data_IF_483188515445
#
_entry.id   IF_483188515445
#
_cell.length_a   1.000
_cell.length_b   1.000
_cell.length_c   1.000
_cell.angle_alpha   90.00
_cell.angle_beta   90.00
_cell.angle_gamma   90.00
#
_symmetry.space_group_name_H-M   'P 1'
#
loop_
_entity.id
_entity.type
_entity.pdbx_description
1 polymer ?
#
# COMPACT_ATOMS: atom_id res chain seq x y z
N UNK A 1 8.72 1.29 -14.58
CA UNK A 1 7.70 0.53 -13.89
C UNK A 1 7.03 1.04 -12.12
N UNK A 2 8.16 1.94 -11.53
CA UNK A 2 7.90 2.77 -10.57
C UNK A 2 7.04 4.06 -11.00
N UNK A 3 7.16 4.69 -12.01
CA UNK A 3 6.00 5.52 -11.76
C UNK A 3 4.33 4.64 -11.95
N UNK A 4 4.22 3.72 -12.51
CA UNK A 4 3.05 2.73 -12.33
C UNK A 4 2.53 2.41 -10.94
N UNK A 5 3.80 2.60 -10.04
CA UNK A 5 3.59 2.35 -9.12
C UNK A 5 3.24 3.16 -8.08
N UNK A 6 3.68 4.62 -8.42
CA UNK A 6 2.95 5.84 -7.76
C UNK A 6 1.68 6.26 -8.06
N UNK A 7 1.65 5.82 -9.78
CA UNK A 7 0.09 6.25 -9.77
C UNK A 7 -0.77 5.83 -9.21
N UNK A 8 -0.52 4.11 -8.58
CA UNK A 8 -1.44 3.24 -7.96
C UNK A 8 -1.27 3.69 -6.74
N UNK A 9 -0.63 3.87 -6.11
CA UNK A 9 -0.38 4.64 -4.75
C UNK A 9 -1.09 5.89 -4.72
N UNK A 10 -1.42 6.97 -5.24
CA UNK A 10 -2.03 8.13 -5.72
C UNK A 10 -3.59 7.29 -5.71
N UNK A 11 -4.02 6.78 -6.18
CA UNK A 11 -5.10 6.44 -6.64
C UNK A 11 -5.72 5.88 -4.86
N UNK A 12 -5.01 5.14 -4.70
CA UNK A 12 -5.26 4.26 -3.29
C UNK A 12 -5.63 5.47 -2.07
N UNK A 13 -4.08 6.93 -2.43
CA UNK A 13 -4.29 7.76 -1.06
C UNK A 13 -5.75 8.85 -1.33
N UNK A 14 -6.46 8.18 -2.32
CA UNK A 14 -7.40 9.19 -2.98
C UNK A 14 -8.68 8.42 -2.65
N UNK A 15 -8.61 7.22 -2.33
CA UNK A 15 -10.14 6.37 -1.98
C UNK A 15 -10.95 7.01 -0.93
N UNK A 16 -12.25 7.73 -1.22
CA UNK A 16 -13.01 8.18 0.01
C UNK A 16 -13.41 7.03 0.59
N UNK A 17 -13.54 7.49 2.01
CA UNK A 17 -13.42 7.12 3.33
C UNK A 17 -14.28 5.98 3.75
N UNK A 18 -15.43 6.24 2.80
CA UNK A 18 -16.60 5.78 2.73
C UNK A 18 -16.75 4.71 1.29
N UNK A 19 -15.17 4.12 1.29
CA UNK A 19 -15.01 2.92 0.20
C UNK A 19 -15.26 1.66 0.37
N UNK A 20 -15.78 0.75 -0.18
CA UNK A 20 -16.06 -0.78 0.20
C UNK A 20 -14.60 -1.15 0.39
N UNK A 21 -14.58 -2.35 1.37
CA UNK A 21 -13.44 -2.58 1.46
C UNK A 21 -13.10 -3.97 0.32
N UNK A 22 -13.61 -4.42 0.00
CA UNK A 22 -13.05 -5.04 -1.78
C UNK A 22 -12.27 -4.26 -2.51
N UNK A 23 -12.66 -3.10 -2.44
CA UNK A 23 -11.77 -2.03 -3.54
C UNK A 23 -10.65 -1.57 -3.00
N UNK A 24 -10.96 -1.81 -1.61
CA UNK A 24 -9.32 -0.62 -0.96
C UNK A 24 -8.28 -1.96 -1.31
N UNK A 25 -8.99 -3.67 -1.14
CA UNK A 25 -7.88 -4.92 -0.72
C UNK A 25 -7.39 -5.32 -2.59
N UNK A 26 -8.50 -4.81 -3.41
CA UNK A 26 -8.05 -4.58 -4.53
C UNK A 26 -6.32 -3.53 -5.27
N UNK A 27 -6.85 -2.36 -4.89
CA UNK A 27 -5.77 -1.24 -4.80
C UNK A 27 -4.80 -1.99 -3.93
N UNK A 28 -4.74 -2.31 -2.57
CA UNK A 28 -3.32 -2.63 -2.06
C UNK A 28 -2.65 -4.23 -2.20
N UNK A 29 -3.27 -4.62 -3.00
CA UNK A 29 -3.05 -6.22 -3.79
C UNK A 29 -2.50 -5.76 -4.99
N UNK A 30 -2.88 -4.77 -5.63
CA UNK A 30 -1.90 -4.20 -6.94
C UNK A 30 -0.53 -3.50 -6.44
N UNK A 31 -0.58 -2.18 -5.32
CA UNK A 31 0.39 -1.76 -5.01
C UNK A 31 1.80 -3.12 -4.84
N UNK A 32 1.05 -4.11 -3.76
CA UNK A 32 2.22 -5.30 -3.61
C UNK A 32 2.62 -5.82 -4.58
N UNK A 33 1.62 -6.19 -5.67
CA UNK A 33 2.40 -6.85 -6.78
C UNK A 33 3.73 -5.90 -7.63
N UNK A 34 3.50 -4.57 -7.48
CA UNK A 34 4.07 -3.91 -8.50
C UNK A 34 5.24 -3.69 -7.72
N UNK A 35 5.18 -3.75 -5.94
CA UNK A 35 6.35 -3.52 -5.46
C UNK A 35 7.42 -5.01 -5.86
N UNK A 36 6.75 -6.12 -5.06
CA UNK A 36 7.06 -7.55 -5.89
C UNK A 36 7.96 -7.32 -7.35
N UNK A 37 7.81 -6.91 -8.03
CA UNK A 37 8.02 -6.76 -9.48
C UNK A 37 9.35 -5.89 -9.59
N UNK A 38 9.34 -5.13 -8.74
CA UNK A 38 10.28 -4.34 -8.71
C UNK A 38 11.65 -5.24 -8.01
N UNK A 39 11.28 -5.86 -6.81
CA UNK A 39 11.87 -7.04 -5.81
C UNK A 39 12.71 -7.96 -6.68
N UNK A 40 11.73 -8.60 -8.09
CA UNK A 40 12.38 -9.66 -8.43
C UNK A 40 13.02 -9.13 -9.92
N UNK A 41 13.32 -8.00 -10.38
CA UNK A 41 13.71 -7.19 -11.66
C UNK A 41 15.20 -5.78 -11.30
N UNK A 42 15.32 -5.65 -10.16
CA UNK A 42 16.04 -4.91 -9.29
C UNK A 42 17.63 -5.48 -9.70
N UNK A 43 18.99 -5.00 -9.76
CA UNK A 43 19.66 -5.39 -9.72
C UNK A 43 20.49 -4.83 -7.82
N UNK A 44 19.92 -3.56 -7.21
CA UNK A 44 19.61 -4.03 -5.90
C UNK A 44 18.38 -3.78 -5.13
N UNK A 45 17.62 -4.98 -5.21
CA UNK A 45 16.54 -5.21 -4.54
C UNK A 45 16.11 -4.98 -3.15
N UNK A 46 17.33 -4.27 -2.16
CA UNK A 46 16.82 -4.31 -0.61
C UNK A 46 15.89 -3.70 -0.27
N UNK A 47 15.57 -1.92 -1.18
CA UNK A 47 15.31 -1.21 -0.61
C UNK A 47 13.22 -1.81 -1.05
N UNK A 48 13.27 -2.25 -1.98
CA UNK A 48 11.65 -2.15 -2.61
C UNK A 48 11.57 -4.08 -2.16
N UNK A 49 12.87 -4.74 -1.07
CA UNK A 49 12.30 -5.90 -0.29
C UNK A 49 11.73 -5.46 0.86
N UNK A 50 12.57 -3.96 1.60
CA UNK A 50 11.81 -3.71 2.46
C UNK A 50 10.47 -2.96 2.54
N UNK A 51 10.03 -2.32 1.54
CA UNK A 51 9.25 -1.49 1.30
C UNK A 51 8.36 -2.27 1.18
N UNK A 52 8.03 -3.48 0.48
CA UNK A 52 6.96 -4.48 0.25
C UNK A 52 6.89 -5.50 2.00
N UNK A 53 7.82 -5.35 2.73
CA UNK A 53 7.72 -5.96 3.78
C UNK A 53 7.10 -4.87 5.50
N UNK A 54 7.61 -3.51 5.10
CA UNK A 54 6.78 -2.70 5.36
C UNK A 54 5.52 -2.62 5.23
N UNK A 55 4.81 -2.55 3.77
CA UNK A 55 3.31 -2.50 3.71
C UNK A 55 2.84 -3.64 4.09
N UNK A 56 3.30 -5.39 4.06
CA UNK A 56 2.81 -5.98 4.66
C UNK A 56 2.59 -6.23 6.46
N UNK A 57 3.48 -5.94 6.73
CA UNK A 57 3.42 -6.08 8.29
C UNK A 57 2.12 -4.95 8.75
N UNK A 58 2.36 -3.89 8.52
CA UNK A 58 1.13 -2.89 8.42
C UNK A 58 -0.03 -3.16 8.04
N UNK A 59 -0.11 -2.95 6.81
CA UNK A 59 -1.13 -3.21 6.20
C UNK A 59 -1.86 -4.35 6.43
N UNK A 60 -1.38 -5.20 6.51
CA UNK A 60 -2.20 -6.81 7.32
C UNK A 60 -3.08 -6.45 8.26
N UNK A 61 -2.53 -6.19 9.54
CA UNK A 61 -3.59 -6.06 10.66
C UNK A 61 -4.76 -4.96 10.56
N UNK A 62 -4.22 -3.81 9.40
CA UNK A 62 -5.28 -3.27 9.21
C UNK A 62 -6.51 -3.17 7.97
N UNK A 63 -6.43 -4.34 7.20
CA UNK A 63 -6.93 -4.92 6.59
C UNK A 63 -7.83 -5.92 7.10
N UNK A 64 -7.41 -6.86 8.06
CA UNK A 64 -8.29 -7.30 8.40
C UNK A 64 -9.06 -6.93 9.69
N UNK A 65 -8.94 -5.60 9.86
CA UNK A 65 -9.46 -4.79 10.46
C UNK A 65 -10.72 -4.09 10.51
N UNK A 66 -10.02 -4.01 8.64
CA UNK A 66 -11.23 -3.04 7.53
C UNK A 66 -12.13 -4.13 7.58
N UNK A 67 -11.70 -5.26 7.04
CA UNK A 67 -12.90 -6.65 7.01
C UNK A 67 -13.75 -6.39 8.24
N UNK A 68 -13.32 -6.52 9.25
CA UNK A 68 -13.92 -6.58 10.54
C UNK A 68 -15.19 -5.31 10.73
N UNK A 69 -14.46 -4.37 10.53
CA UNK A 69 -15.18 -2.91 10.72
C UNK A 69 -16.18 -2.73 9.76
N UNK A 70 -16.50 -3.03 8.49
CA UNK A 70 -16.70 -2.77 7.62
C UNK A 70 -18.69 -3.11 7.61
N UNK A 71 -18.91 -3.38 9.07
CA UNK A 71 -20.07 -3.40 9.46
C UNK A 71 -20.57 -2.34 10.73
N UNK A 72 -20.22 -1.18 10.53
CA UNK A 72 -20.41 -0.10 10.95
C UNK A 72 -19.53 0.36 12.10
N UNK A 73 -18.63 -0.42 12.99
CA UNK A 73 -17.87 0.76 13.52
C UNK A 73 -17.23 1.99 13.89
N UNK A 74 -17.13 2.67 14.42
CA UNK A 74 -16.36 3.93 14.23
C UNK A 74 -14.73 4.02 14.07
N UNK A 75 -14.00 3.11 13.44
CA UNK A 75 -12.52 3.14 13.16
C UNK A 75 -12.20 2.53 11.86
N UNK A 76 -13.30 2.85 11.07
CA UNK A 76 -13.13 2.20 9.15
C UNK A 76 -11.80 2.91 8.97
N UNK A 77 -12.82 4.42 9.08
CA UNK A 77 -12.06 5.79 8.21
C UNK A 77 -10.57 6.01 8.88
N UNK A 78 -10.17 6.08 10.52
CA UNK A 78 -8.80 5.87 10.97
C UNK A 78 -8.09 5.04 10.33
N UNK A 79 -8.61 3.55 10.27
CA UNK A 79 -7.55 2.75 9.95
C UNK A 79 -7.76 2.70 8.60
N UNK A 80 -8.34 3.15 7.48
CA UNK A 80 -8.00 3.20 6.19
C UNK A 80 -7.33 4.59 5.75
N UNK A 81 -7.12 5.32 6.34
CA UNK A 81 -6.13 6.63 6.54
C UNK A 81 -4.68 6.07 7.32
N UNK A 82 -4.70 5.31 8.24
CA UNK A 82 -3.59 4.93 8.36
C UNK A 82 -2.45 3.96 7.51
N UNK A 83 -3.75 3.44 6.85
CA UNK A 83 -3.13 2.40 5.80
C UNK A 83 -2.99 3.23 4.32
N UNK A 84 -3.28 4.08 3.71
CA UNK A 84 -2.93 5.14 2.63
C UNK A 84 -1.42 5.86 3.66
N UNK A 85 -1.29 6.53 4.37
CA UNK A 85 0.09 7.43 5.30
C UNK A 85 1.06 6.38 5.29
N UNK A 86 0.91 4.78 5.60
CA UNK A 86 1.89 3.71 5.56
C UNK A 86 2.50 3.59 4.03
N UNK A 87 1.06 3.42 3.03
CA UNK A 87 2.02 2.92 1.75
C UNK A 87 2.58 4.52 0.64
N UNK A 88 2.05 5.04 1.54
CA UNK A 88 2.84 6.77 0.65
C UNK A 88 4.03 7.03 1.50
N UNK A 89 4.36 6.54 2.62
CA UNK A 89 5.52 6.92 3.33
C UNK A 89 6.80 5.76 3.23
N UNK A 90 6.33 4.44 3.02
CA UNK A 90 7.24 3.69 2.48
C UNK A 90 7.27 3.46 1.42
N UNK A 91 6.90 3.76 -0.03
CA UNK A 91 6.99 4.16 -0.75
C UNK A 91 7.88 5.44 -1.78
N UNK A 92 7.70 6.32 -0.72
CA UNK A 92 8.52 7.67 -0.55
C UNK A 92 10.18 7.54 -0.33
N UNK A 93 10.05 6.43 0.72
CA UNK A 93 11.56 5.93 1.25
C UNK A 93 12.49 5.21 -0.11
N UNK A 94 12.02 4.62 -0.46
CA UNK A 94 12.84 4.47 -1.50
C UNK A 94 13.72 5.15 -2.38
N UNK A 95 14.80 5.12 -2.13
CA UNK A 95 16.19 6.00 -2.87
C UNK A 95 15.84 6.21 -4.01
N UNK A 96 15.81 7.75 -4.66
CA UNK A 96 15.12 8.04 -5.48
C UNK A 96 16.77 7.15 -7.28
N UNK A 97 17.86 7.29 -6.25
CA UNK A 97 19.18 6.54 -7.25
C UNK A 97 18.82 4.92 -8.24
N UNK A 98 17.28 4.52 -7.17
CA UNK A 98 17.16 2.96 -7.52
C UNK A 98 15.66 2.93 -8.02
N UNK A 99 15.20 3.89 -8.33
CA UNK A 99 14.09 3.94 -8.58
C UNK A 99 13.56 3.73 -10.44
N UNK A 100 14.79 3.61 -11.34
CA UNK A 100 14.71 3.56 -12.64
C UNK A 100 14.37 2.53 -12.96
#
# INVERSE_FOLDING_TARGET
>A
MYEKMLLQCSVFALLPMDTDFPVIDVHYTQIRELVWHHVEQSEDPEAFRQAWHEININAKADLLLLERLHLGEPLYEQTLRNMQGVVIAVLNNIPKAIRR
#
